data_IF_072861973329
#
_entry.id   IF_072861973329
#
_cell.length_a   1.000
_cell.length_b   1.000
_cell.length_c   1.000
_cell.angle_alpha   90.00
_cell.angle_beta   90.00
_cell.angle_gamma   90.00
#
_symmetry.space_group_name_H-M   'P 1'
#
loop_
_entity.id
_entity.type
_entity.pdbx_description
1 polymer ?
#
# COMPACT_ATOMS: atom_id res chain seq x y z
N UNK A 1 -19.60 -59.11 8.37
CA UNK A 1 -19.33 -58.10 7.29
C UNK A 1 -17.95 -57.67 8.50
N UNK A 2 -16.90 -58.13 8.14
CA UNK A 2 -15.68 -57.46 8.81
C UNK A 2 -15.35 -55.75 8.49
N UNK A 3 -15.28 -54.91 9.38
CA UNK A 3 -14.47 -53.40 9.01
C UNK A 3 -13.03 -53.29 8.92
N UNK A 4 -12.49 -53.57 7.65
CA UNK A 4 -11.16 -53.22 7.45
C UNK A 4 -10.46 -51.95 7.68
N UNK A 5 -9.09 -52.54 8.13
CA UNK A 5 -8.24 -51.96 8.36
C UNK A 5 -7.62 -50.41 7.71
N UNK A 6 -7.27 -49.05 7.79
CA UNK A 6 -6.80 -48.01 7.78
C UNK A 6 -5.56 -47.70 7.86
N UNK A 7 -4.25 -48.08 7.28
CA UNK A 7 -3.18 -48.29 7.53
C UNK A 7 -2.77 -46.94 7.73
N UNK A 8 -1.62 -47.03 8.86
CA UNK A 8 -0.95 -45.15 8.99
C UNK A 8 0.40 -45.22 7.79
N UNK A 9 0.29 -44.34 6.71
CA UNK A 9 1.37 -44.28 5.96
C UNK A 9 2.50 -43.21 6.93
N UNK A 10 3.47 -43.89 7.66
CA UNK A 10 4.63 -42.82 7.40
C UNK A 10 5.03 -42.08 6.61
N UNK A 11 5.39 -40.56 6.70
CA UNK A 11 5.42 -39.59 5.75
C UNK A 11 7.60 -39.49 6.18
N UNK A 12 8.05 -39.69 4.68
CA UNK A 12 9.68 -40.09 5.24
C UNK A 12 9.90 -38.41 4.81
N UNK A 13 11.08 -37.89 5.97
CA UNK A 13 11.42 -36.71 5.56
C UNK A 13 12.56 -36.58 4.40
N UNK A 14 12.32 -35.90 3.23
CA UNK A 14 13.23 -35.41 2.26
C UNK A 14 13.96 -34.11 2.93
N UNK A 15 15.23 -34.51 2.87
CA UNK A 15 16.21 -33.12 2.99
C UNK A 15 16.61 -32.61 1.86
N UNK A 16 16.14 -31.64 1.27
CA UNK A 16 16.70 -30.56 0.33
C UNK A 16 17.92 -30.22 0.57
N UNK A 17 18.98 -30.43 -0.41
CA UNK A 17 20.34 -29.86 -0.20
C UNK A 17 20.42 -28.34 0.00
N UNK A 18 20.86 -27.94 1.00
CA UNK A 18 20.98 -26.35 0.87
C UNK A 18 21.84 -26.10 -0.54
N UNK A 19 21.40 -24.93 -1.10
CA UNK A 19 22.22 -24.15 -2.22
C UNK A 19 22.92 -23.20 -1.49
N UNK A 20 24.27 -23.40 -1.96
CA UNK A 20 25.18 -22.18 -1.43
C UNK A 20 24.87 -21.58 -2.64
N UNK A 21 24.38 -20.36 -1.95
CA UNK A 21 24.62 -18.46 -2.38
C UNK A 21 25.41 -17.78 -2.13
N UNK A 22 26.37 -18.29 -2.99
CA UNK A 22 27.19 -16.41 -2.75
C UNK A 22 28.20 -16.85 -4.73
N UNK A 23 27.52 -16.06 -5.64
CA UNK A 23 28.17 -15.87 -6.69
C UNK A 23 27.99 -14.38 -6.77
N UNK A 24 28.20 -13.40 -5.76
CA UNK A 24 28.93 -12.40 -6.13
C UNK A 24 29.72 -12.29 -7.44
N UNK A 25 28.96 -12.02 -8.68
CA UNK A 25 29.39 -12.26 -9.74
C UNK A 25 30.39 -10.69 -9.93
N UNK A 26 32.04 -10.69 -10.30
CA UNK A 26 32.78 -9.99 -10.51
C UNK A 26 32.37 -8.50 -11.60
N UNK A 27 31.13 -8.71 -11.72
CA UNK A 27 30.20 -7.78 -12.73
C UNK A 27 29.73 -6.82 -12.31
N UNK A 28 29.16 -7.39 -11.20
CA UNK A 28 28.23 -5.73 -10.85
C UNK A 28 28.81 -5.31 -9.65
N UNK A 29 30.16 -5.01 -9.97
CA UNK A 29 31.34 -3.83 -8.92
C UNK A 29 32.09 -2.75 -10.33
N UNK A 30 31.92 -3.57 -11.63
CA UNK A 30 32.09 -2.94 -12.54
C UNK A 30 31.66 -1.14 -12.84
N UNK A 31 30.36 -1.68 -12.88
CA UNK A 31 29.88 0.08 -13.48
C UNK A 31 29.54 1.15 -12.39
N UNK A 32 30.00 0.66 -10.59
CA UNK A 32 29.85 1.75 -9.68
C UNK A 32 31.17 2.64 -9.90
N UNK A 33 32.49 2.08 -10.25
CA UNK A 33 33.43 2.38 -10.96
C UNK A 33 33.73 3.30 -11.73
N UNK A 34 32.77 2.87 -12.87
CA UNK A 34 33.17 3.76 -14.21
C UNK A 34 32.18 4.90 -14.44
N UNK A 35 31.25 4.81 -13.47
CA UNK A 35 29.86 6.04 -13.82
C UNK A 35 30.18 7.41 -13.21
N UNK A 36 32.03 7.93 -13.85
CA UNK A 36 31.97 9.51 -14.18
C UNK A 36 33.55 9.16 -14.03
N UNK A 37 34.22 9.61 -15.58
CA UNK A 37 35.71 9.86 -15.90
C UNK A 37 35.53 11.06 -14.98
N UNK A 38 35.66 11.03 -14.29
CA UNK A 38 37.05 12.46 -13.36
C UNK A 38 38.29 12.26 -14.12
N UNK A 39 38.84 13.33 -14.39
CA UNK A 39 39.79 13.17 -15.23
C UNK A 39 41.04 12.44 -13.79
N UNK A 40 42.07 11.99 -14.11
CA UNK A 40 42.87 11.07 -13.17
C UNK A 40 43.33 11.97 -12.35
N UNK A 41 43.16 11.79 -10.79
CA UNK A 41 43.62 12.70 -9.83
C UNK A 41 44.72 12.36 -9.95
N UNK A 42 45.93 13.05 -9.86
CA UNK A 42 47.41 13.30 -10.10
C UNK A 42 48.03 12.83 -8.28
N UNK A 43 47.14 12.77 -7.56
CA UNK A 43 47.76 11.86 -6.28
C UNK A 43 47.62 10.25 -6.29
N UNK A 44 48.82 9.56 -6.27
CA UNK A 44 49.38 8.55 -6.13
C UNK A 44 48.15 7.83 -5.32
N UNK A 45 47.87 6.73 -5.85
CA UNK A 45 46.41 5.65 -5.61
C UNK A 45 47.03 5.28 -4.26
N UNK A 46 46.40 6.10 -3.07
CA UNK A 46 46.27 5.18 -1.64
C UNK A 46 45.54 3.93 -2.12
N UNK A 47 45.87 2.22 -1.23
CA UNK A 47 45.45 1.46 -1.22
C UNK A 47 44.13 1.31 -0.45
N UNK A 48 42.90 1.54 -1.65
CA UNK A 48 41.51 1.12 -0.25
C UNK A 48 41.61 -0.28 0.26
N UNK A 49 41.70 0.32 1.43
CA UNK A 49 41.40 -1.12 2.47
C UNK A 49 40.05 -1.20 2.51
N UNK A 50 39.67 -2.77 2.39
CA UNK A 50 37.87 -2.66 2.20
C UNK A 50 38.21 -4.04 3.87
N UNK A 51 37.05 -3.78 4.95
CA UNK A 51 36.96 -4.46 6.02
C UNK A 51 35.52 -4.96 5.86
N UNK A 52 35.42 -6.11 6.64
CA UNK A 52 34.16 -6.66 7.28
C UNK A 52 33.32 -6.81 8.40
N UNK A 53 32.13 -6.32 8.49
CA UNK A 53 32.17 -6.20 10.28
C UNK A 53 30.49 -7.29 10.23
N UNK A 54 30.17 -7.88 11.02
CA UNK A 54 29.41 -8.67 10.98
C UNK A 54 27.71 -7.42 11.37
N UNK A 55 27.48 -6.76 12.05
CA UNK A 55 26.57 -5.79 12.51
C UNK A 55 26.77 -4.02 12.00
N UNK A 56 25.94 -3.28 12.31
CA UNK A 56 26.62 -1.94 12.52
C UNK A 56 26.90 -1.81 13.73
N UNK A 57 26.51 -2.06 15.21
CA UNK A 57 27.79 -2.04 16.49
C UNK A 57 29.07 -1.96 16.13
N UNK A 58 29.19 -3.20 15.22
CA UNK A 58 30.69 -3.39 15.56
C UNK A 58 31.22 -2.54 14.31
N UNK A 59 30.45 -1.46 13.56
CA UNK A 59 31.04 -0.27 12.55
C UNK A 59 30.96 0.46 13.25
N UNK A 60 30.29 0.76 14.36
CA UNK A 60 30.67 2.06 15.37
C UNK A 60 31.41 1.99 16.16
N UNK A 61 31.75 0.75 16.61
CA UNK A 61 33.01 0.27 17.78
C UNK A 61 34.40 0.89 17.00
N UNK A 62 34.45 0.41 15.40
CA UNK A 62 35.07 0.79 14.68
C UNK A 62 35.55 2.05 13.99
N UNK A 63 35.99 2.88 15.36
CA UNK A 63 36.96 4.04 15.36
C UNK A 63 38.05 4.17 14.48
N UNK A 64 38.06 5.16 13.80
CA UNK A 64 39.39 5.61 12.66
C UNK A 64 40.51 4.96 12.98
N UNK A 65 41.19 4.62 11.83
CA UNK A 65 42.51 3.97 11.91
C UNK A 65 43.39 5.76 11.90
N UNK A 66 44.52 5.52 12.36
CA UNK A 66 45.11 6.98 12.52
C UNK A 66 45.33 7.72 11.01
N UNK A 67 45.79 7.58 10.28
CA UNK A 67 46.33 7.90 9.07
C UNK A 67 45.39 8.19 7.63
N UNK A 68 44.30 8.93 7.94
CA UNK A 68 43.22 9.43 7.24
C UNK A 68 43.37 9.10 5.72
N UNK A 69 43.00 7.09 5.74
CA UNK A 69 42.87 6.49 4.54
C UNK A 69 41.61 6.34 4.29
N UNK A 70 41.24 6.08 3.27
CA UNK A 70 39.70 5.84 2.41
C UNK A 70 39.33 4.75 2.65
N UNK A 71 38.12 4.10 4.18
CA UNK A 71 38.32 2.67 4.70
C UNK A 71 36.80 2.37 3.81
N UNK A 72 36.70 1.46 3.45
CA UNK A 72 35.50 0.28 2.91
C UNK A 72 35.13 -0.37 4.21
N UNK A 73 34.14 -0.62 4.09
CA UNK A 73 33.13 -1.63 5.27
C UNK A 73 32.36 -2.18 4.53
N UNK A 74 32.21 -3.56 4.56
CA UNK A 74 31.38 -4.66 4.03
C UNK A 74 30.59 -4.55 5.48
N UNK A 75 29.40 -4.36 5.67
CA UNK A 75 28.26 -4.88 6.72
C UNK A 75 27.21 -6.06 6.35
N UNK A 76 27.08 -7.11 7.00
CA UNK A 76 26.48 -8.07 6.59
C UNK A 76 25.30 -7.87 7.23
N UNK A 77 25.18 -7.13 8.21
CA UNK A 77 23.52 -6.72 8.84
C UNK A 77 23.25 -5.69 9.52
N UNK A 78 22.49 -5.22 10.22
CA UNK A 78 22.29 -4.12 10.86
C UNK A 78 22.67 -4.41 12.58
N UNK A 79 21.97 -5.67 12.93
CA UNK A 79 22.18 -6.15 14.34
C UNK A 79 22.72 -7.70 14.50
N UNK A 80 22.67 -8.67 13.34
CA UNK A 80 23.26 -9.40 13.15
C UNK A 80 23.79 -9.86 11.45
N UNK A 81 24.45 -10.94 11.12
CA UNK A 81 25.27 -11.25 10.11
C UNK A 81 23.70 -11.45 9.12
N UNK A 82 23.39 -10.79 7.96
CA UNK A 82 22.31 -11.26 7.08
C UNK A 82 20.82 -11.20 7.66
N UNK A 83 20.49 -10.12 8.77
CA UNK A 83 19.66 -9.29 9.47
C UNK A 83 19.18 -8.69 8.57
N UNK A 84 19.45 -8.73 7.39
CA UNK A 84 19.05 -7.15 6.77
C UNK A 84 19.72 -5.75 7.14
N UNK A 85 19.60 -5.00 6.35
CA UNK A 85 20.23 -3.89 6.91
C UNK A 85 21.98 -2.98 6.98
N UNK A 86 22.46 -4.31 6.41
CA UNK A 86 23.75 -4.84 5.97
C UNK A 86 24.44 -4.17 4.64
N UNK A 87 25.29 -3.70 4.24
CA UNK A 87 25.74 -2.80 3.27
C UNK A 87 26.99 -2.90 2.88
N UNK A 88 27.51 -1.48 1.96
CA UNK A 88 28.46 -1.12 1.79
C UNK A 88 28.63 0.17 2.74
N UNK A 89 29.75 0.41 3.01
CA UNK A 89 30.10 1.80 3.47
C UNK A 89 31.52 2.72 3.37
N UNK A 90 31.23 3.73 3.12
CA UNK A 90 32.89 4.78 3.69
C UNK A 90 32.73 5.12 4.34
N UNK A 91 34.01 5.58 4.87
CA UNK A 91 34.33 6.53 6.25
C UNK A 91 34.43 8.29 5.88
N UNK A 92 33.52 8.98 5.61
CA UNK A 92 33.37 10.33 5.60
C UNK A 92 34.18 11.21 6.46
N UNK A 93 35.42 11.25 6.84
CA UNK A 93 36.17 11.91 7.75
C UNK A 93 35.69 13.35 8.39
N UNK A 94 35.39 14.40 7.07
CA UNK A 94 34.45 15.71 7.22
C UNK A 94 33.42 15.37 7.43
N UNK A 95 32.40 14.49 7.61
CA UNK A 95 31.16 14.22 7.54
C UNK A 95 30.71 14.67 9.45
N UNK A 96 30.08 15.49 9.91
CA UNK A 96 29.62 15.97 10.84
C UNK A 96 27.87 15.92 10.82
N UNK A 97 27.37 15.28 12.16
CA UNK A 97 26.40 15.36 11.65
C UNK A 97 26.05 14.04 13.06
N UNK A 98 24.72 14.12 14.00
CA UNK A 98 24.12 12.89 14.55
C UNK A 98 24.32 11.65 13.46
N UNK A 99 23.91 10.73 14.39
CA UNK A 99 23.89 8.91 13.47
C UNK A 99 23.05 9.13 13.52
N UNK A 100 21.87 8.43 12.12
CA UNK A 100 20.90 8.28 11.87
C UNK A 100 20.43 6.81 11.11
N UNK A 101 21.53 6.39 12.07
CA UNK A 101 21.01 4.33 12.22
C UNK A 101 21.38 3.88 10.83
N UNK A 102 21.57 4.64 9.70
CA UNK A 102 20.38 4.37 8.51
C UNK A 102 21.90 4.14 7.46
N UNK A 103 22.25 5.59 6.91
CA UNK A 103 22.43 6.09 5.99
C UNK A 103 24.63 6.58 6.30
N UNK A 104 24.14 7.37 7.77
CA UNK A 104 25.31 7.65 8.19
C UNK A 104 25.27 7.59 9.71
N UNK A 105 26.55 6.53 9.86
CA UNK A 105 26.87 6.03 11.05
C UNK A 105 27.55 7.12 11.61
N UNK A 106 27.53 7.54 13.38
CA UNK A 106 27.94 7.90 13.55
C UNK A 106 29.13 6.74 14.72
N UNK A 107 30.88 7.03 14.86
CA UNK A 107 31.49 6.20 15.52
C UNK A 107 31.03 6.70 17.06
N UNK A 108 31.66 6.18 18.35
CA UNK A 108 31.40 5.97 19.52
C UNK A 108 32.01 7.53 19.81
N UNK A 109 33.10 7.99 19.37
CA UNK A 109 33.57 9.27 19.44
C UNK A 109 33.38 10.75 18.89
N UNK A 110 32.48 11.68 19.35
CA UNK A 110 31.48 12.45 19.41
C UNK A 110 32.84 13.84 17.86
N UNK A 111 33.77 13.19 17.64
CA UNK A 111 34.90 14.02 16.65
C UNK A 111 35.31 13.24 15.60
N UNK A 112 34.68 12.17 15.13
CA UNK A 112 35.68 11.47 14.15
C UNK A 112 35.34 11.45 12.97
N UNK A 113 34.65 11.66 12.37
CA UNK A 113 33.69 11.09 10.69
C UNK A 113 32.06 10.34 11.06
N UNK A 114 32.30 10.32 9.73
CA UNK A 114 30.73 9.36 9.46
C UNK A 114 30.95 8.36 8.73
N UNK A 115 30.31 7.51 9.16
CA UNK A 115 30.42 5.82 7.79
C UNK A 115 29.09 6.34 7.05
N UNK A 116 29.46 6.40 5.57
CA UNK A 116 27.97 6.97 5.04
C UNK A 116 28.07 5.48 3.87
N UNK A 117 27.20 4.86 3.81
CA UNK A 117 26.13 3.88 3.29
C UNK A 117 26.71 4.07 1.70
N UNK A 118 27.38 3.66 0.64
CA UNK A 118 27.17 3.14 -0.35
C UNK A 118 26.03 2.33 -1.30
N UNK A 119 25.87 2.88 -2.20
CA UNK A 119 24.55 2.28 -3.11
C UNK A 119 23.29 2.67 -2.65
N UNK A 120 23.25 3.20 -1.53
CA UNK A 120 21.72 3.21 -1.45
C UNK A 120 21.57 4.86 -1.99
N UNK A 121 22.65 5.53 -3.10
CA UNK A 121 22.09 5.66 -3.81
C UNK A 121 21.11 5.17 -5.37
N UNK A 122 19.88 4.71 -5.31
CA UNK A 122 18.83 4.60 -5.69
C UNK A 122 19.20 3.05 -6.28
N UNK A 123 18.17 2.54 -5.91
CA UNK A 123 17.08 1.56 -6.67
C UNK A 123 16.68 1.98 -8.28
N UNK A 124 17.25 3.62 -8.65
CA UNK A 124 17.07 4.37 -9.29
C UNK A 124 17.75 5.43 -9.84
N UNK A 125 19.43 5.63 -8.70
CA UNK A 125 20.05 7.26 -8.94
C UNK A 125 19.22 8.01 -8.34
N UNK A 126 18.10 8.00 -7.89
CA UNK A 126 17.37 9.61 -6.98
C UNK A 126 18.15 8.92 -5.40
N UNK A 127 18.56 10.00 -4.82
CA UNK A 127 18.93 10.08 -3.51
C UNK A 127 18.03 10.23 -2.13
N UNK A 128 16.98 10.47 -2.93
CA UNK A 128 15.51 11.31 -2.11
C UNK A 128 14.72 8.99 -1.33
N UNK A 129 15.27 8.36 -1.86
CA UNK A 129 14.91 7.07 -1.15
C UNK A 129 15.34 6.01 0.07
N UNK A 130 14.68 5.77 0.74
CA UNK A 130 14.97 5.37 2.19
C UNK A 130 14.38 4.01 2.04
N UNK A 131 15.09 2.71 2.11
CA UNK A 131 14.61 1.37 1.89
C UNK A 131 14.69 0.60 3.56
N UNK A 132 13.84 0.35 3.36
CA UNK A 132 12.47 -0.91 4.32
C UNK A 132 13.97 -1.75 5.12
N UNK A 133 14.55 -2.65 4.18
CA UNK A 133 15.76 -3.53 4.76
C UNK A 133 16.87 -2.80 5.37
N UNK A 134 16.95 -1.35 5.56
CA UNK A 134 17.97 -0.58 5.80
C UNK A 134 18.15 -0.31 7.20
N UNK A 135 16.54 -0.11 7.85
CA UNK A 135 16.03 -0.28 8.93
C UNK A 135 15.86 -1.43 9.63
N UNK A 136 16.81 -3.07 8.81
CA UNK A 136 16.51 -3.94 9.35
C UNK A 136 15.28 -4.60 8.91
N UNK A 137 14.47 -4.31 8.12
CA UNK A 137 13.22 -5.03 7.90
C UNK A 137 13.73 -6.40 6.95
N UNK A 138 12.78 -7.68 6.87
CA UNK A 138 13.39 -8.92 6.45
C UNK A 138 12.35 -9.27 5.27
N UNK A 139 10.98 -8.70 5.56
CA UNK A 139 9.61 -9.52 4.35
C UNK A 139 9.61 -10.77 3.74
N UNK A 140 10.64 -11.09 5.38
CA UNK A 140 10.88 -12.94 5.01
C UNK A 140 9.45 -13.91 5.84
N UNK A 141 7.84 -13.21 6.30
CA UNK A 141 6.79 -13.98 6.59
C UNK A 141 7.03 -14.34 8.15
N UNK A 142 8.52 -14.74 8.44
CA UNK A 142 8.58 -14.81 9.73
C UNK A 142 8.80 -13.27 11.01
N UNK A 143 9.83 -12.95 10.53
CA UNK A 143 9.87 -12.21 11.22
C UNK A 143 9.42 -10.57 11.63
N UNK A 144 9.06 -9.92 12.52
CA UNK A 144 7.93 -9.20 13.06
C UNK A 144 8.93 -7.82 12.34
N UNK A 145 8.49 -7.33 11.29
CA UNK A 145 8.92 -6.32 10.61
C UNK A 145 8.31 -5.12 11.04
N UNK A 146 7.35 -4.74 12.06
CA UNK A 146 6.67 -3.36 12.70
C UNK A 146 7.29 -2.26 12.63
N UNK A 147 8.64 -2.50 13.65
CA UNK A 147 9.86 -1.46 13.85
C UNK A 147 10.42 -0.77 12.69
N UNK A 148 11.14 -1.96 12.23
CA UNK A 148 11.63 -1.58 10.92
C UNK A 148 10.94 0.02 10.05
N UNK A 149 9.51 -0.90 10.01
CA UNK A 149 8.82 -0.25 9.21
C UNK A 149 8.31 1.43 9.59
N UNK A 150 7.95 1.52 10.48
CA UNK A 150 8.09 2.85 11.40
C UNK A 150 8.50 3.57 11.63
N UNK A 151 10.27 2.79 11.88
CA UNK A 151 11.81 4.15 11.69
C UNK A 151 11.60 4.44 10.26
N UNK A 152 11.69 3.43 9.39
CA UNK A 152 11.07 4.14 7.94
C UNK A 152 10.45 5.18 7.79
N UNK A 153 9.15 4.81 8.42
CA UNK A 153 7.98 5.86 7.70
C UNK A 153 8.20 7.51 8.55
N UNK A 154 8.42 7.05 9.80
CA UNK A 154 9.18 8.18 10.73
C UNK A 154 10.72 9.20 9.59
N UNK A 155 11.45 8.51 9.50
CA UNK A 155 12.19 8.79 8.29
C UNK A 155 11.83 9.39 6.90
N UNK A 156 10.99 9.16 6.30
CA UNK A 156 10.65 9.37 5.15
C UNK A 156 9.54 10.42 5.51
N UNK A 157 8.93 10.85 6.65
CA UNK A 157 8.09 12.06 6.70
C UNK A 157 8.14 12.78 7.42
N UNK A 158 9.50 13.58 7.71
CA UNK A 158 10.08 14.50 8.35
C UNK A 158 9.80 15.42 7.35
N UNK A 159 8.72 17.16 7.43
CA UNK A 159 8.50 17.71 6.28
C UNK A 159 10.04 18.44 6.72
N UNK A 160 10.74 18.47 7.36
CA UNK A 160 11.82 19.65 7.74
C UNK A 160 12.90 19.77 6.63
N UNK A 161 12.26 20.80 5.79
CA UNK A 161 13.28 21.95 4.68
C UNK A 161 13.45 21.37 3.79
N UNK A 162 13.64 19.93 3.23
CA UNK A 162 13.67 19.12 2.11
C UNK A 162 12.73 18.37 1.67
N UNK A 163 12.37 18.24 0.85
CA UNK A 163 10.79 17.17 0.10
C UNK A 163 11.64 16.25 0.96
N UNK A 164 10.52 15.65 1.74
CA UNK A 164 10.53 14.64 2.49
C UNK A 164 10.68 13.12 1.75
N UNK A 165 11.59 12.29 1.67
CA UNK A 165 12.04 11.51 1.24
C UNK A 165 11.03 10.23 1.33
N UNK A 166 11.44 9.27 0.34
CA UNK A 166 10.48 8.51 -0.41
C UNK A 166 10.59 6.97 0.29
N UNK A 167 10.18 6.61 0.90
CA UNK A 167 10.34 4.99 1.91
C UNK A 167 9.69 4.05 1.05
N UNK A 168 10.68 3.07 0.77
CA UNK A 168 11.12 2.03 -0.47
C UNK A 168 10.61 0.73 0.52
N UNK A 169 9.84 -0.17 0.08
CA UNK A 169 9.52 -1.63 0.52
C UNK A 169 9.18 -2.43 -0.87
N UNK A 170 10.51 -3.36 -0.50
CA UNK A 170 10.86 -4.17 -1.56
C UNK A 170 10.36 -5.26 -1.78
N UNK A 171 10.17 -6.10 -2.28
CA UNK A 171 9.02 -7.28 -2.85
C UNK A 171 9.66 -8.32 -1.66
N UNK A 172 8.44 -8.67 -0.36
CA UNK A 172 8.30 -9.57 0.70
C UNK A 172 7.05 -9.19 1.01
N UNK A 173 6.80 -10.35 2.10
CA UNK A 173 6.09 -10.53 3.03
C UNK A 173 6.45 -9.88 4.67
N UNK A 174 6.25 -8.72 4.79
CA UNK A 174 6.63 -7.85 5.82
C UNK A 174 5.29 -7.98 6.87
N UNK A 175 6.06 -8.78 7.96
CA UNK A 175 4.87 -9.35 9.17
C UNK A 175 4.86 -7.69 10.33
N UNK A 176 3.46 -7.61 10.37
CA UNK A 176 3.02 -6.66 11.21
C UNK A 176 2.28 -7.09 12.62
N UNK A 177 3.14 -7.00 13.92
CA UNK A 177 2.18 -6.99 14.76
C UNK A 177 1.61 -5.47 15.86
N UNK A 178 2.14 -4.95 14.79
CA UNK A 178 1.17 -3.28 15.25
C UNK A 178 1.18 -2.65 14.37
N UNK A 179 0.40 -1.35 14.34
CA UNK A 179 0.25 -0.71 13.33
C UNK A 179 0.93 0.41 13.30
N UNK A 180 1.52 0.42 11.82
CA UNK A 180 2.04 1.90 11.42
C UNK A 180 1.57 3.38 11.79
N UNK A 181 2.25 4.45 12.05
CA UNK A 181 1.77 5.50 12.15
C UNK A 181 1.78 6.38 10.83
N UNK A 182 0.76 6.35 9.96
CA UNK A 182 1.51 7.28 8.72
C UNK A 182 1.26 8.81 9.05
N UNK A 183 1.88 9.22 8.03
CA UNK A 183 2.12 11.26 8.88
C UNK A 183 2.42 11.57 7.38
N UNK A 184 1.25 12.76 7.52
CA UNK A 184 1.42 13.86 6.55
C UNK A 184 2.77 13.77 5.71
N UNK A 185 2.28 14.12 4.45
CA UNK A 185 3.46 14.77 3.62
C UNK A 185 4.77 12.88 3.91
N UNK A 186 4.11 11.79 4.06
CA UNK A 186 5.05 10.55 3.98
C UNK A 186 4.70 10.23 2.71
N UNK A 187 6.06 9.34 2.11
CA UNK A 187 5.86 8.90 0.76
C UNK A 187 6.14 7.38 1.35
N UNK A 188 5.36 6.55 0.88
CA UNK A 188 5.79 5.08 0.93
C UNK A 188 5.69 4.61 -0.56
N UNK A 189 6.44 3.85 -1.08
CA UNK A 189 6.23 3.00 -2.51
C UNK A 189 6.99 1.78 -2.39
N UNK A 190 6.19 0.45 -3.08
CA UNK A 190 6.22 -1.07 -3.08
C UNK A 190 6.85 -1.39 -4.52
N UNK A 191 7.29 -2.51 -4.79
CA UNK A 191 7.12 -3.06 -5.77
C UNK A 191 5.79 -3.76 -6.68
N UNK A 192 4.73 -3.71 -5.65
CA UNK A 192 3.18 -4.02 -6.14
C UNK A 192 2.79 -4.61 -5.64
N UNK A 193 1.34 -4.00 -5.65
CA UNK A 193 0.09 -5.00 -4.97
C UNK A 193 0.22 -6.22 -4.15
N UNK A 194 0.93 -7.03 -4.98
CA UNK A 194 1.03 -8.22 -4.53
C UNK A 194 2.46 -9.09 -4.30
N UNK A 195 3.52 -7.59 -4.23
CA UNK A 195 5.23 -8.01 -4.70
C UNK A 195 5.30 -7.63 -3.13
N UNK A 196 5.05 -6.25 -2.62
CA UNK A 196 5.25 -6.08 -1.13
C UNK A 196 3.94 -5.68 -0.52
N UNK A 197 3.70 -6.96 0.71
CA UNK A 197 2.81 -6.87 1.10
C UNK A 197 3.07 -6.75 2.58
N UNK A 198 1.94 -6.53 3.58
CA UNK A 198 2.12 -6.26 4.99
C UNK A 198 1.05 -7.13 5.29
N UNK A 199 1.02 -7.88 6.11
CA UNK A 199 0.32 -9.03 6.92
C UNK A 199 0.42 -9.57 8.59
N UNK A 200 -0.68 -9.86 8.53
CA UNK A 200 -1.27 -10.48 10.40
C UNK A 200 -2.01 -11.41 10.17
N UNK A 201 -1.29 -12.59 10.02
CA UNK A 201 -2.01 -13.79 10.26
C UNK A 201 -2.38 -14.58 11.73
N UNK A 202 -1.81 -14.09 12.84
CA UNK A 202 -1.17 -14.85 14.17
C UNK A 202 -3.20 -14.77 14.92
N UNK A 203 -3.63 -13.61 15.24
CA UNK A 203 -4.72 -13.63 15.28
C UNK A 203 -6.35 -13.74 14.70
N UNK A 204 -6.74 -14.69 15.45
CA UNK A 204 -8.34 -14.86 14.34
C UNK A 204 -9.03 -13.92 14.13
N UNK A 205 -9.27 -12.93 14.56
CA UNK A 205 -10.04 -11.30 13.78
C UNK A 205 -8.62 -10.56 14.99
N UNK A 206 -8.04 -10.20 13.61
CA UNK A 206 -7.17 -9.37 13.67
C UNK A 206 -7.90 -8.01 13.92
N UNK A 207 -7.52 -7.50 15.59
CA UNK A 207 -7.60 -5.92 15.61
C UNK A 207 -6.99 -4.85 15.04
N UNK A 208 -5.71 -4.77 14.77
CA UNK A 208 -4.88 -4.23 14.24
C UNK A 208 -4.62 -3.22 13.31
N UNK A 209 -5.37 -2.47 12.66
CA UNK A 209 -5.16 -2.11 11.25
C UNK A 209 -3.31 -1.93 10.30
N UNK A 210 -3.39 -1.51 9.37
CA UNK A 210 -2.27 -1.63 9.11
C UNK A 210 -1.59 -0.09 9.15
N UNK A 211 -2.30 0.66 8.87
CA UNK A 211 -1.76 2.16 9.08
C UNK A 211 -2.89 3.00 9.81
N UNK A 212 -2.31 4.11 10.87
CA UNK A 212 -3.65 4.95 11.37
C UNK A 212 -2.58 6.52 11.44
N UNK A 213 -3.83 7.52 11.16
CA UNK A 213 -2.96 8.61 11.23
C UNK A 213 -3.65 9.24 12.00
N UNK A 214 -3.81 9.77 13.15
CA UNK A 214 -4.80 10.56 14.33
C UNK A 214 -4.77 12.04 14.14
N UNK A 215 -3.69 12.91 13.85
CA UNK A 215 -3.84 14.16 13.50
C UNK A 215 -4.14 14.48 12.01
N UNK A 216 -5.07 13.69 11.27
CA UNK A 216 -4.88 13.78 9.78
C UNK A 216 -3.99 12.99 9.18
N UNK A 217 -3.55 13.23 7.88
CA UNK A 217 -3.31 12.45 6.73
C UNK A 217 -3.72 13.81 5.70
N UNK A 218 -2.30 14.26 5.22
CA UNK A 218 -2.41 15.31 4.36
C UNK A 218 -1.16 15.19 3.20
N UNK A 219 -1.27 15.18 1.73
CA UNK A 219 -0.52 15.26 0.88
C UNK A 219 0.55 13.98 0.68
N UNK A 220 -0.06 12.87 1.25
CA UNK A 220 0.77 11.75 1.43
C UNK A 220 0.65 10.97 0.33
N UNK A 221 1.72 9.90 0.05
CA UNK A 221 1.47 9.34 -1.38
C UNK A 221 1.72 7.93 -0.82
N UNK A 222 0.65 6.48 -0.87
CA UNK A 222 0.96 5.62 -0.86
C UNK A 222 0.82 4.76 -2.17
N UNK A 223 1.68 4.10 -2.59
CA UNK A 223 1.87 3.61 -3.99
C UNK A 223 2.42 1.86 -3.94
N UNK A 224 2.06 1.10 -5.05
CA UNK A 224 2.44 -0.20 -5.17
C UNK A 224 3.00 -1.49 -3.92
N UNK A 225 1.74 -1.36 -3.01
CA UNK A 225 2.08 -2.39 -2.15
C UNK A 225 0.64 -3.26 -1.36
N UNK A 226 0.68 -3.97 -1.38
CA UNK A 226 -0.70 -5.05 -0.42
C UNK A 226 -1.26 -4.99 0.80
N UNK A 227 -1.64 -5.23 1.35
CA UNK A 227 -2.15 -5.45 2.61
C UNK A 227 -2.68 -6.09 2.94
N UNK A 228 -3.16 -7.36 4.28
CA UNK A 228 -3.67 -8.48 3.91
C UNK A 228 -3.98 -8.99 5.27
N UNK A 229 -4.77 -9.60 5.49
CA UNK A 229 -5.40 -10.14 6.65
C UNK A 229 -5.30 -9.38 8.10
N UNK A 230 -5.74 -7.69 7.65
CA UNK A 230 -5.95 -7.18 8.84
C UNK A 230 -7.19 -6.88 9.77
N UNK A 231 -7.47 -5.75 10.33
CA UNK A 231 -8.32 -5.32 11.02
C UNK A 231 -8.72 -4.47 9.50
N UNK A 232 -7.92 -3.89 9.27
CA UNK A 232 -7.92 -2.89 8.38
C UNK A 232 -7.05 -2.25 7.12
N UNK A 233 -6.94 -1.81 6.15
CA UNK A 233 -5.31 -1.00 5.60
C UNK A 233 -5.29 0.08 6.54
N UNK A 234 -6.34 0.95 5.79
CA UNK A 234 -5.84 2.24 6.83
C UNK A 234 -7.11 2.51 7.67
N UNK A 235 -6.87 2.72 9.04
CA UNK A 235 -7.72 3.62 10.07
C UNK A 235 -7.56 5.01 10.46
N UNK A 236 -7.92 5.98 9.90
CA UNK A 236 -7.64 7.71 9.98
C UNK A 236 -8.97 7.91 10.74
N UNK A 237 -8.65 8.58 11.65
CA UNK A 237 -9.24 9.13 12.72
C UNK A 237 -9.14 10.91 12.35
N UNK A 238 -8.19 11.41 12.08
CA UNK A 238 -8.37 12.70 11.39
C UNK A 238 -8.64 13.23 9.94
N UNK A 239 -8.45 14.45 9.73
CA UNK A 239 -8.59 15.22 8.41
C UNK A 239 -7.86 14.21 7.13
N UNK A 240 -8.52 13.90 6.05
CA UNK A 240 -7.45 13.37 4.97
C UNK A 240 -7.87 14.28 4.09
N UNK A 241 -6.69 14.93 3.19
CA UNK A 241 -6.25 15.76 2.69
C UNK A 241 -5.49 15.75 1.58
N UNK A 242 -6.05 15.97 0.19
CA UNK A 242 -4.73 15.94 -0.89
C UNK A 242 -3.82 14.50 -1.41
N UNK A 243 -4.20 13.53 -0.35
CA UNK A 243 -3.49 11.98 -0.69
C UNK A 243 -3.56 11.82 -1.94
N UNK A 244 -2.98 10.55 -2.27
CA UNK A 244 -2.68 9.50 -3.55
C UNK A 244 -2.72 8.30 -2.77
N UNK A 245 -3.40 7.44 -3.46
CA UNK A 245 -3.46 5.63 -3.26
C UNK A 245 -3.30 5.25 -4.47
N UNK A 246 -1.74 4.60 -5.07
CA UNK A 246 -2.04 4.60 -6.11
C UNK A 246 -1.59 2.90 -6.38
N UNK A 247 -2.24 2.17 -6.83
CA UNK A 247 -1.83 0.35 -6.99
C UNK A 247 -1.87 -0.27 -5.60
N UNK A 248 -2.69 -0.22 -4.91
CA UNK A 248 -2.67 -0.48 -3.28
C UNK A 248 -3.80 -1.56 -3.44
N UNK A 249 -3.24 -3.15 -2.82
CA UNK A 249 -3.79 -4.15 -2.47
C UNK A 249 -4.79 -4.14 -1.29
N UNK A 250 -6.05 -4.45 -1.17
CA UNK A 250 -6.50 -4.92 -0.06
C UNK A 250 -7.04 -6.24 0.08
N UNK A 251 -6.28 -7.58 1.15
CA UNK A 251 -6.79 -8.59 1.23
C UNK A 251 -7.68 -8.85 2.43
N UNK A 252 -8.50 -9.66 2.21
CA UNK A 252 -9.40 -10.37 3.32
C UNK A 252 -9.16 -9.44 4.82
N UNK A 253 -9.76 -7.79 4.60
CA UNK A 253 -9.82 -6.95 5.72
C UNK A 253 -11.29 -7.45 6.65
N UNK A 254 -10.68 -7.57 7.99
CA UNK A 254 -11.56 -7.91 8.48
C UNK A 254 -12.88 -7.20 8.68
N UNK A 255 -12.62 -5.65 8.69
CA UNK A 255 -13.51 -4.55 8.79
C UNK A 255 -13.43 -3.69 7.77
N UNK A 256 -12.20 -3.03 6.78
CA UNK A 256 -12.35 -2.13 5.62
C UNK A 256 -11.10 -2.20 5.02
N UNK A 257 -11.00 -2.12 3.92
CA UNK A 257 -9.93 -1.71 3.57
C UNK A 257 -9.02 -0.41 4.14
N UNK A 258 -10.47 0.73 3.77
CA UNK A 258 -9.67 2.01 4.26
C UNK A 258 -11.12 2.32 5.13
N UNK A 259 -10.98 3.02 6.22
CA UNK A 259 -11.89 3.55 7.35
C UNK A 259 -11.32 5.23 7.65
N UNK A 260 -12.35 6.14 7.21
CA UNK A 260 -12.21 7.09 7.51
C UNK A 260 -13.37 7.85 8.23
N UNK A 261 -12.88 8.00 9.62
CA UNK A 261 -13.61 8.80 10.55
C UNK A 261 -13.80 10.42 10.96
N UNK A 262 -12.57 11.02 10.34
CA UNK A 262 -12.77 12.44 9.93
C UNK A 262 -12.97 12.86 8.40
N UNK A 263 -13.16 13.96 7.86
CA UNK A 263 -13.21 14.03 6.24
C UNK A 263 -12.22 13.43 5.90
N UNK A 264 -12.90 12.87 4.44
CA UNK A 264 -12.03 12.55 3.37
C UNK A 264 -12.02 13.42 2.16
N UNK A 265 -11.42 14.49 1.31
CA UNK A 265 -11.44 15.44 0.58
C UNK A 265 -10.48 15.23 -0.47
N UNK A 266 -10.28 15.73 -1.21
CA UNK A 266 -9.24 16.00 -2.60
C UNK A 266 -8.36 14.53 -3.06
N UNK A 267 -8.46 13.59 -2.49
CA UNK A 267 -7.90 12.42 -3.02
C UNK A 267 -7.92 11.74 -3.92
N UNK A 268 -6.79 10.47 -4.47
CA UNK A 268 -6.93 10.21 -5.43
C UNK A 268 -6.62 9.05 -5.25
N UNK A 269 -7.49 7.84 -5.64
CA UNK A 269 -7.33 6.63 -5.90
C UNK A 269 -7.14 5.70 -6.99
N UNK A 270 -5.83 5.65 -7.27
CA UNK A 270 -6.06 5.07 -8.74
C UNK A 270 -5.74 3.45 -9.04
N UNK A 271 -5.62 2.43 -9.74
CA UNK A 271 -5.78 1.29 -9.60
C UNK A 271 -5.38 0.50 -8.43
N UNK A 272 -6.95 0.82 -7.47
CA UNK A 272 -6.50 -0.24 -6.06
C UNK A 272 -7.45 -1.53 -6.40
N UNK A 273 -6.74 -2.16 -5.82
CA UNK A 273 -7.64 -3.64 -5.83
C UNK A 273 -7.88 -4.02 -4.43
N UNK A 274 -9.38 -4.68 -4.13
CA UNK A 274 -10.07 -4.86 -2.87
C UNK A 274 -10.73 -5.91 -2.70
N UNK A 275 -9.75 -7.08 -2.18
CA UNK A 275 -10.66 -8.48 -2.67
C UNK A 275 -11.40 -8.78 -1.09
N UNK A 276 -12.20 -9.73 -0.55
CA UNK A 276 -12.43 -10.81 0.35
C UNK A 276 -12.64 -9.96 1.68
N UNK A 277 -12.79 -8.00 1.14
CA UNK A 277 -12.98 -7.77 2.57
C UNK A 277 -14.41 -7.43 2.96
N UNK A 278 -14.52 -6.90 4.30
CA UNK A 278 -15.90 -7.17 4.90
C UNK A 278 -16.70 -5.25 4.45
N UNK A 279 -15.85 -4.60 4.30
CA UNK A 279 -15.82 -3.27 3.10
C UNK A 279 -14.48 -2.90 2.41
N UNK A 280 -15.00 -2.51 1.36
CA UNK A 280 -13.62 -1.60 0.79
C UNK A 280 -13.40 -0.01 1.55
N UNK A 281 -13.93 1.04 0.94
CA UNK A 281 -13.92 2.29 1.79
C UNK A 281 -15.15 2.36 2.50
N UNK A 282 -15.23 3.37 3.32
CA UNK A 282 -16.00 4.27 4.65
C UNK A 282 -15.74 5.14 4.83
N UNK A 283 -16.39 5.43 5.02
CA UNK A 283 -16.69 7.36 5.46
C UNK A 283 -18.17 7.59 6.06
N UNK A 284 -18.55 7.26 7.40
CA UNK A 284 -19.80 7.21 7.83
C UNK A 284 -20.09 8.20 8.43
N UNK A 285 -19.52 9.34 9.11
CA UNK A 285 -19.51 10.02 9.84
C UNK A 285 -18.88 11.86 9.57
N UNK A 286 -18.32 11.81 8.28
CA UNK A 286 -17.97 12.87 8.11
C UNK A 286 -18.58 12.92 6.52
N UNK A 287 -17.68 14.32 6.13
CA UNK A 287 -17.94 14.79 4.78
C UNK A 287 -17.03 13.69 3.90
N UNK A 288 -17.60 13.16 2.87
CA UNK A 288 -16.28 12.86 1.77
C UNK A 288 -16.14 14.06 0.37
N UNK A 289 -15.75 14.93 0.16
CA UNK A 289 -15.84 15.61 -1.08
C UNK A 289 -14.45 15.37 -2.16
N UNK A 290 -15.25 15.83 -3.24
CA UNK A 290 -14.32 16.07 -4.88
C UNK A 290 -12.92 14.62 -4.56
N UNK A 291 -13.29 13.28 -4.50
CA UNK A 291 -12.32 12.33 -4.73
C UNK A 291 -12.52 11.94 -5.89
N UNK A 292 -11.83 11.26 -6.59
CA UNK A 292 -11.44 10.92 -7.57
C UNK A 292 -10.58 9.21 -7.26
N UNK A 293 -11.75 7.98 -7.73
CA UNK A 293 -11.39 6.52 -8.30
C UNK A 293 -11.41 6.43 -9.36
N UNK A 294 -10.32 6.01 -10.22
CA UNK A 294 -9.30 5.69 -11.26
C UNK A 294 -9.19 4.01 -11.32
N UNK A 295 -9.93 3.33 -12.53
CA UNK A 295 -9.66 2.03 -12.28
C UNK A 295 -9.66 0.98 -11.04
N UNK A 296 -11.00 2.02 -9.94
CA UNK A 296 -10.97 0.47 -9.12
C UNK A 296 -11.31 -0.46 -9.00
N UNK A 297 -11.15 -2.11 -8.57
CA UNK A 297 -11.29 -2.84 -8.74
C UNK A 297 -11.84 -3.57 -6.96
N UNK A 298 -13.12 -4.41 -7.10
CA UNK A 298 -13.74 -4.16 -5.45
C UNK A 298 -14.62 -6.16 -6.04
N UNK A 299 -14.17 -6.33 -5.24
CA UNK A 299 -13.87 -7.98 -5.43
C UNK A 299 -14.62 -8.91 -4.20
N UNK A 300 -15.77 -9.39 -4.22
CA UNK A 300 -15.94 -10.54 -3.02
C UNK A 300 -16.43 -9.43 -2.10
N UNK A 301 -16.62 -8.29 -2.22
CA UNK A 301 -16.35 -7.08 -0.96
C UNK A 301 -17.97 -7.62 -0.07
N UNK A 302 -18.02 -8.07 1.20
CA UNK A 302 -18.96 -8.48 2.17
C UNK A 302 -20.19 -7.72 2.24
N UNK A 303 -19.51 -6.27 2.47
CA UNK A 303 -20.91 -5.03 2.97
C UNK A 303 -21.62 -4.22 1.90
N UNK A 304 -19.88 -3.65 1.52
CA UNK A 304 -20.01 -2.59 0.24
C UNK A 304 -18.79 -1.69 -0.14
N UNK A 305 -18.96 -2.05 -1.52
CA UNK A 305 -17.26 -1.60 -1.71
C UNK A 305 -16.94 0.13 -1.52
N UNK A 306 -18.24 1.08 -1.60
CA UNK A 306 -18.27 2.09 -0.82
C UNK A 306 -19.27 2.74 0.31
N UNK A 307 -19.18 2.69 1.67
CA UNK A 307 -20.10 3.10 2.35
C UNK A 307 -19.77 4.75 2.63
N UNK A 308 -20.41 5.88 2.05
CA UNK A 308 -20.38 7.33 2.06
C UNK A 308 -21.41 7.94 2.44
N UNK A 309 -21.07 8.58 3.45
CA UNK A 309 -21.12 9.96 4.36
C UNK A 309 -20.75 11.64 3.83
N UNK A 310 -21.99 11.96 3.15
CA UNK A 310 -21.43 13.35 3.00
C UNK A 310 -21.14 13.65 2.02
N UNK A 311 -20.98 12.40 0.94
CA UNK A 311 -20.36 12.63 -0.25
C UNK A 311 -20.65 13.79 -1.15
N UNK A 312 -19.91 14.46 -1.90
CA UNK A 312 -20.22 16.00 -2.71
C UNK A 312 -19.17 15.61 -4.20
N UNK A 313 -19.55 15.65 -5.49
CA UNK A 313 -18.21 15.96 -6.19
C UNK A 313 -17.26 14.62 -6.33
N UNK A 314 -17.92 13.33 -6.08
CA UNK A 314 -17.29 12.23 -6.33
C UNK A 314 -17.07 11.32 -7.61
N UNK A 315 -15.97 11.36 -8.37
CA UNK A 315 -15.94 10.81 -9.16
C UNK A 315 -15.26 10.12 -9.76
N UNK A 316 -16.01 8.13 -10.30
CA UNK A 316 -15.31 7.18 -10.49
C UNK A 316 -15.12 7.08 -12.04
N UNK A 317 -13.99 6.67 -12.55
CA UNK A 317 -14.04 6.41 -13.87
C UNK A 317 -13.10 4.78 -13.79
N UNK A 318 -14.14 3.85 -14.82
CA UNK A 318 -13.72 2.66 -14.91
C UNK A 318 -14.48 1.77 -13.91
N UNK A 319 -13.74 1.14 -13.70
CA UNK A 319 -13.75 0.19 -12.34
C UNK A 319 -14.23 -1.15 -12.34
N UNK A 320 -14.30 -2.02 -11.42
CA UNK A 320 -14.72 -3.59 -11.34
C UNK A 320 -15.56 -3.90 -10.46
N UNK A 321 -16.50 -3.82 -10.50
CA UNK A 321 -17.36 -4.47 -8.94
C UNK A 321 -18.10 -5.67 -9.15
N UNK A 322 -17.25 -6.64 -8.51
CA UNK A 322 -17.57 -7.94 -8.85
C UNK A 322 -17.72 -9.19 -7.72
N UNK A 323 -18.25 -9.88 -7.58
CA UNK A 323 -18.70 -11.02 -6.59
C UNK A 323 -19.34 -10.91 -5.27
N UNK A 324 -20.26 -11.99 -5.05
CA UNK A 324 -21.18 -12.08 -3.82
C UNK A 324 -20.82 -11.03 -3.14
N UNK A 325 -21.65 -10.26 -2.91
CA UNK A 325 -22.12 -9.59 -1.30
C UNK A 325 -23.10 -10.28 -0.84
N UNK A 326 -23.27 -9.84 1.03
CA UNK A 326 -24.27 -9.80 1.51
C UNK A 326 -25.87 -9.78 1.29
N UNK A 327 -26.34 -10.88 1.18
CA UNK A 327 -28.08 -10.20 1.00
C UNK A 327 -28.92 -8.53 1.65
N UNK A 328 -29.21 -8.17 0.90
CA UNK A 328 -30.02 -7.10 1.32
C UNK A 328 -28.70 -5.73 1.59
N UNK A 329 -27.74 -5.90 1.10
CA UNK A 329 -26.13 -5.01 1.74
C UNK A 329 -26.28 -4.27 -0.03
N UNK A 330 -25.63 -3.31 -0.48
CA UNK A 330 -25.36 -2.54 -1.64
C UNK A 330 -23.65 -2.12 -1.51
N UNK A 331 -23.50 -2.43 -3.18
CA UNK A 331 -22.50 -1.91 -3.71
C UNK A 331 -21.78 -0.35 -3.29
N UNK A 332 -22.72 0.31 -3.86
CA UNK A 332 -22.62 1.68 -3.12
C UNK A 332 -23.72 2.05 -2.02
N UNK A 333 -23.15 2.70 -1.05
CA UNK A 333 -24.37 2.54 0.32
C UNK A 333 -23.69 4.08 0.27
N UNK A 334 -24.88 5.08 -0.17
CA UNK A 334 -24.57 6.49 0.19
C UNK A 334 -25.61 7.59 1.09
N UNK A 335 -25.17 8.13 2.02
CA UNK A 335 -26.41 9.27 2.93
C UNK A 335 -25.87 10.30 2.32
N UNK A 336 -26.43 11.38 2.92
CA UNK A 336 -26.51 12.69 2.52
C UNK A 336 -25.56 13.31 1.46
N UNK A 337 -25.80 12.67 0.39
CA UNK A 337 -24.84 12.64 -0.84
C UNK A 337 -25.32 13.54 -2.07
N UNK A 338 -24.75 13.93 -2.67
CA UNK A 338 -24.60 15.14 -3.99
C UNK A 338 -23.60 14.88 -4.59
N UNK A 339 -24.07 15.24 -6.09
CA UNK A 339 -22.75 15.08 -7.14
C UNK A 339 -22.33 14.10 -7.54
N UNK A 340 -22.61 12.90 -7.52
CA UNK A 340 -21.86 11.30 -8.06
C UNK A 340 -21.74 10.73 -9.37
N UNK A 341 -20.46 10.76 -9.96
CA UNK A 341 -20.63 10.42 -11.04
C UNK A 341 -20.00 9.44 -11.06
N UNK A 342 -20.11 7.89 -12.08
CA UNK A 342 -19.45 6.74 -12.57
C UNK A 342 -19.75 6.95 -14.23
N UNK A 343 -18.21 7.17 -14.26
CA UNK A 343 -17.83 6.93 -15.80
C UNK A 343 -17.16 5.94 -16.30
N UNK A 344 -18.28 4.86 -17.03
CA UNK A 344 -17.22 3.47 -17.61
C UNK A 344 -17.40 2.21 -16.29
N UNK A 345 -16.76 1.50 -16.64
CA UNK A 345 -16.79 0.50 -15.66
C UNK A 345 -17.54 -0.55 -15.52
N UNK A 346 -18.11 -1.78 -14.87
CA UNK A 346 -18.92 -2.78 -14.90
C UNK A 346 -19.26 -3.41 -13.53
N UNK A 347 -20.50 -3.89 -13.84
CA UNK A 347 -20.59 -4.29 -12.41
C UNK A 347 -21.14 -5.86 -12.54
N UNK A 348 -20.87 -6.95 -11.54
CA UNK A 348 -20.84 -8.39 -12.14
C UNK A 348 -20.93 -9.14 -11.04
N UNK A 349 -22.44 -10.16 -10.97
CA UNK A 349 -22.22 -11.15 -9.72
C UNK A 349 -22.28 -10.39 -8.59
N UNK A 350 -22.37 -8.93 -8.07
CA UNK A 350 -21.72 -8.18 -7.15
C UNK A 350 -23.31 -8.25 -6.07
N UNK A 351 -23.33 -7.13 -5.21
CA UNK A 351 -24.28 -7.17 -4.86
C UNK A 351 -25.98 -7.34 -4.86
N UNK A 352 -26.92 -7.26 -4.52
CA UNK A 352 -28.07 -7.48 -4.57
C UNK A 352 -28.57 -6.33 -5.24
N UNK A 353 -28.18 -4.99 -4.17
CA UNK A 353 -28.39 -3.54 -4.05
C UNK A 353 -27.09 -3.13 -5.27
N UNK A 354 -27.32 -2.04 -6.83
CA UNK A 354 -26.35 -1.45 -6.77
C UNK A 354 -26.02 -0.40 -5.71
N UNK A 355 -27.27 0.72 -5.68
CA UNK A 355 -27.05 1.45 -4.40
C UNK A 355 -28.25 1.35 -3.84
N UNK A 356 -27.60 1.95 -2.56
CA UNK A 356 -28.75 2.44 -1.56
C UNK A 356 -28.46 3.88 -1.44
N UNK A 357 -29.49 4.44 -1.38
CA UNK A 357 -29.24 6.51 -1.22
C UNK A 357 -30.38 6.48 0.18
N UNK A 358 -29.74 7.38 1.02
CA UNK A 358 -30.90 7.91 1.92
C UNK A 358 -30.54 9.44 2.23
N UNK A 359 -31.32 10.51 2.08
CA UNK A 359 -31.33 11.57 2.47
C UNK A 359 -30.27 12.04 1.16
N UNK A 360 -29.88 11.85 0.00
CA UNK A 360 -29.30 12.18 -0.90
C UNK A 360 -30.09 13.22 -1.86
N UNK A 361 -29.72 14.61 -2.09
CA UNK A 361 -29.93 15.54 -2.90
C UNK A 361 -29.29 15.31 -3.89
N UNK A 362 -30.02 15.82 -5.01
CA UNK A 362 -29.25 16.17 -6.07
C UNK A 362 -29.01 15.11 -7.11
N UNK A 363 -27.36 14.85 -7.74
CA UNK A 363 -27.36 13.81 -9.19
C UNK A 363 -26.75 12.77 -8.91
N UNK A 364 -26.86 11.65 -8.89
CA UNK A 364 -26.03 10.41 -9.39
C UNK A 364 -25.83 9.61 -10.69
N UNK A 365 -25.00 9.93 -11.32
CA UNK A 365 -24.94 9.80 -12.78
C UNK A 365 -24.15 8.79 -12.98
N UNK A 366 -24.96 7.69 -14.32
CA UNK A 366 -24.07 6.49 -14.59
C UNK A 366 -23.56 6.71 -15.79
N UNK A 367 -22.63 6.60 -16.64
CA UNK A 367 -22.03 6.95 -18.02
C UNK A 367 -21.47 6.15 -18.59
N UNK A 368 -22.36 5.34 -19.59
CA UNK A 368 -21.04 3.90 -20.26
C UNK A 368 -20.91 2.81 -19.11
N UNK A 369 -21.59 2.75 -18.47
CA UNK A 369 -21.75 1.71 -16.78
C UNK A 369 -22.03 0.22 -18.25
N UNK A 370 -21.51 -0.43 -17.99
CA UNK A 370 -22.36 -2.10 -18.30
C UNK A 370 -22.65 -3.09 -16.75
N UNK A 371 -24.22 -3.15 -16.77
CA UNK A 371 -24.28 -4.06 -15.68
C UNK A 371 -24.59 -5.55 -15.84
N UNK A 372 -24.28 -6.81 -15.63
CA UNK A 372 -25.08 -7.73 -15.99
C UNK A 372 -25.75 -8.55 -15.04
N UNK A 373 -25.94 -9.06 -13.91
CA UNK A 373 -26.82 -9.69 -12.82
C UNK A 373 -26.59 -9.72 -11.43
N UNK A 374 -26.86 -9.32 -10.27
CA UNK A 374 -26.83 -10.10 -9.26
C UNK A 374 -26.71 -11.50 -8.89
N UNK A 375 -27.27 -12.21 -9.85
CA UNK A 375 -27.30 -14.07 -9.66
C UNK A 375 -27.71 -13.91 -11.46
N UNK A 376 -27.21 -15.12 -11.78
CA UNK A 376 -27.97 -15.55 -13.15
C UNK A 376 -29.56 -15.13 -13.17
N UNK A 377 -29.76 -14.44 -14.18
CA UNK A 377 -31.32 -14.18 -14.75
C UNK A 377 -31.92 -13.55 -13.52
N UNK A 378 -31.22 -12.58 -12.55
CA UNK A 378 -32.02 -11.71 -11.74
C UNK A 378 -31.66 -10.43 -11.83
N UNK A 379 -31.96 -9.46 -11.68
CA UNK A 379 -31.69 -8.21 -12.24
C UNK A 379 -31.11 -7.29 -11.03
N UNK A 380 -30.38 -6.12 -11.42
CA UNK A 380 -29.83 -5.46 -10.05
C UNK A 380 -31.29 -5.01 -9.14
N UNK A 381 -31.24 -4.49 -7.60
CA UNK A 381 -31.99 -4.16 -7.17
C UNK A 381 -31.82 -2.55 -6.77
N UNK A 382 -32.61 -1.38 -6.57
CA UNK A 382 -32.39 -0.06 -6.20
C UNK A 382 -33.37 0.05 -5.16
N UNK A 383 -32.26 0.64 -3.85
CA UNK A 383 -32.97 1.40 -3.05
C UNK A 383 -32.85 2.76 -2.24
N UNK A 384 -33.37 3.71 -3.27
CA UNK A 384 -33.14 5.13 -3.33
C UNK A 384 -34.59 5.69 -3.01
N UNK A 385 -34.24 7.18 -1.99
CA UNK A 385 -34.96 7.76 -1.52
C UNK A 385 -35.66 8.67 -2.69
N UNK A 386 -36.96 9.35 -3.04
CA UNK A 386 -37.59 10.18 -3.94
C UNK A 386 -36.74 11.12 -4.16
N UNK A 387 -36.15 11.89 -3.33
CA UNK A 387 -35.00 13.43 -3.72
C UNK A 387 -34.26 12.78 -4.76
N UNK A 388 -33.65 11.71 -4.46
CA UNK A 388 -32.69 11.25 -5.23
C UNK A 388 -32.45 11.31 -6.86
N UNK A 389 -32.03 11.51 -7.53
CA UNK A 389 -31.78 11.59 -9.08
C UNK A 389 -31.01 10.83 -9.59
N UNK A 390 -31.11 9.90 -10.39
CA UNK A 390 -30.55 8.89 -11.20
C UNK A 390 -30.49 9.47 -12.35
N UNK A 391 -29.47 9.70 -13.38
CA UNK A 391 -29.05 9.44 -14.48
C UNK A 391 -28.32 8.13 -15.19
N UNK A 392 -28.86 8.19 -16.03
CA UNK A 392 -28.41 6.99 -17.05
C UNK A 392 -28.03 7.53 -18.35
N UNK A 393 -26.59 7.03 -18.98
CA UNK A 393 -26.46 7.85 -20.31
C UNK A 393 -25.52 6.64 -20.77
N UNK A 394 -26.10 6.28 -22.05
CA UNK A 394 -25.38 5.28 -22.69
C UNK A 394 -25.00 3.92 -22.25
N UNK A 395 -25.74 3.29 -20.85
CA UNK A 395 -25.71 2.61 -20.05
C UNK A 395 -26.18 1.09 -21.00
N UNK A 396 -25.91 -0.18 -20.43
CA UNK A 396 -25.78 -1.40 -21.26
C UNK A 396 -26.28 -2.29 -19.84
N UNK A 397 -27.39 -2.98 -20.10
CA UNK A 397 -27.31 -4.36 -18.75
C UNK A 397 -27.95 -5.40 -19.81
N UNK A 398 -26.86 -6.70 -19.14
CA UNK A 398 -27.45 -7.85 -19.88
C UNK A 398 -28.79 -8.33 -20.30
N UNK A 399 -29.25 -7.89 -18.79
CA UNK A 399 -30.77 -8.16 -18.87
C UNK A 399 -31.67 -7.08 -18.60
N UNK A 400 -33.18 -7.56 -18.56
CA UNK A 400 -33.82 -6.34 -18.57
C UNK A 400 -34.00 -5.63 -17.15
N UNK A 401 -33.49 -4.63 -16.70
CA UNK A 401 -33.49 -3.70 -15.27
C UNK A 401 -34.61 -2.76 -15.53
N UNK A 402 -34.90 -2.69 -14.32
CA UNK A 402 -35.95 -1.57 -13.81
C UNK A 402 -35.19 -0.24 -12.55
N UNK A 403 -35.32 0.54 -13.30
CA UNK A 403 -34.78 1.67 -12.44
C UNK A 403 -35.77 2.94 -11.57
N UNK A 404 -35.40 3.53 -10.48
CA UNK A 404 -36.54 3.93 -9.88
C UNK A 404 -37.26 4.95 -10.68
N UNK A 405 -38.61 5.64 -10.21
CA UNK A 405 -39.19 5.93 -11.17
C UNK A 405 -38.84 7.73 -11.19
N UNK A 406 -37.70 8.26 -10.55
CA UNK A 406 -37.32 9.89 -10.74
C UNK A 406 -35.97 9.88 -11.74
N UNK A 407 -35.73 8.18 -12.30
CA UNK A 407 -34.33 8.41 -13.33
C UNK A 407 -34.92 8.92 -14.25
N UNK A 408 -33.58 9.32 -15.19
CA UNK A 408 -33.29 10.43 -16.61
C UNK A 408 -32.65 8.95 -17.20
N UNK A 409 -33.14 8.30 -18.51
CA UNK A 409 -32.47 7.65 -19.59
C UNK A 409 -32.03 8.46 -20.47
N UNK A 410 -31.13 8.99 -20.86
CA UNK A 410 -30.16 10.06 -21.80
C UNK A 410 -29.16 9.03 -22.40
N UNK A 411 -29.73 9.10 -24.16
CA UNK A 411 -28.33 8.34 -25.32
C UNK A 411 -29.35 6.90 -25.15
N UNK A 412 -28.31 6.35 -25.16
CA UNK A 412 -28.84 4.97 -26.11
C UNK A 412 -28.63 3.54 -24.33
N UNK A 413 -29.88 3.56 -23.94
CA UNK A 413 -29.74 2.96 -23.01
C UNK A 413 -30.27 1.20 -23.08
N UNK A 414 -29.12 0.65 -23.08
CA UNK A 414 -30.01 -1.27 -23.65
C UNK A 414 -30.25 -1.83 -22.21
N UNK A 415 -31.82 -2.47 -22.67
CA UNK A 415 -32.36 -3.58 -21.33
C UNK A 415 -33.40 -2.90 -19.98
N UNK A 416 -32.60 -0.93 -20.22
CA UNK A 416 -32.69 -0.41 -18.98
C UNK A 416 -34.08 0.59 -19.12
N UNK A 417 -35.14 0.19 -18.10
CA UNK A 417 -36.44 1.27 -18.12
C UNK A 417 -36.77 2.14 -17.06
N UNK A 418 -37.25 2.90 -16.99
CA UNK A 418 -37.73 3.48 -15.42
C UNK A 418 -38.81 3.03 -15.10
N UNK A 419 -39.48 2.61 -14.08
CA UNK A 419 -40.51 2.75 -13.20
C UNK A 419 -41.72 3.03 -13.34
N UNK A 420 -42.91 2.54 -14.10
CA UNK A 420 -44.05 3.08 -14.20
C UNK A 420 -44.71 4.14 -12.97
N UNK A 421 -45.41 5.02 -13.54
CA UNK A 421 -45.75 5.92 -12.39
C UNK A 421 -47.24 5.75 -11.94
#
# INVERSE_FOLDING_TARGET
>A
MNTDNISKARGSTMPYPRRDFLALSQGALLPILAGNVAAPSTRRGQPLSMLSFDNLNDLREFGRTEDGEAILAVVLGSNSPFDGGGGLFMLDSAAMGPDDVVGSIGGQESHRGQWRRLGESGALGQADHLDARAFGAKGDILSDDTRAIRDLIKASGTFAGTHGKTGYIQNGLYRLTGTLNAQSFSRLHGDGAIQSVFYNFQNKIPDIPVFTARNGLVFASFENFGMMSQRAGFDIEGDTDHNSFVNLGGYEMADAVFRFRGPLQTSLFDRILFDTSTYGIVCENAVVNRNTFREPEFKNIRNSAMKLAGAEDVLVIGGRFEGAGSLGRAILDLSNAHLITLVGGYFEGCHEYILKARNTAGLIAFESVHFTHFRPGVPYKWDVDEPTRLVFRNCHSTIPMTVPKGSLLEGINHNISVAAR
#
